data_IF_915311338675
#
_entry.id   IF_915311338675
#
_cell.length_a   1.000
_cell.length_b   1.000
_cell.length_c   1.000
_cell.angle_alpha   90.00
_cell.angle_beta   90.00
_cell.angle_gamma   90.00
#
_symmetry.space_group_name_H-M   'P 1'
#
loop_
_entity.id
_entity.type
_entity.pdbx_description
1 polymer ?
#
# COMPACT_ATOMS: atom_id res chain seq x y z
N UNK A 1 -17.22 17.02 -22.44
CA UNK A 1 -16.12 15.72 -22.27
C UNK A 1 -16.91 14.66 -21.68
N UNK A 2 -16.55 13.44 -22.52
CA UNK A 2 -17.08 12.53 -22.43
C UNK A 2 -16.22 11.57 -21.64
N UNK A 3 -17.37 11.60 -19.77
CA UNK A 3 -16.63 10.60 -19.19
C UNK A 3 -16.46 9.43 -19.21
N UNK A 4 -15.33 9.15 -19.61
CA UNK A 4 -14.68 7.56 -19.93
C UNK A 4 -15.48 6.64 -18.86
N UNK A 5 -16.51 5.80 -19.07
CA UNK A 5 -16.74 4.63 -18.10
C UNK A 5 -15.56 3.58 -18.10
N UNK A 6 -15.17 3.00 -16.76
CA UNK A 6 -14.78 1.64 -16.29
C UNK A 6 -14.47 1.14 -17.48
N UNK A 7 -13.53 0.84 -18.15
CA UNK A 7 -13.12 -0.17 -19.16
C UNK A 7 -14.07 -1.78 -18.00
N UNK A 8 -14.81 -2.82 -19.03
CA UNK A 8 -15.27 -3.94 -18.10
C UNK A 8 -14.22 -4.93 -18.66
N UNK A 9 -13.14 -5.44 -17.97
CA UNK A 9 -12.73 -6.71 -17.80
C UNK A 9 -12.96 -8.00 -17.94
N UNK A 10 -12.97 -8.92 -18.34
CA UNK A 10 -13.58 -10.64 -18.38
C UNK A 10 -12.74 -10.84 -17.11
N UNK A 11 -13.10 -11.70 -16.26
CA UNK A 11 -12.81 -12.31 -14.72
C UNK A 11 -11.70 -13.02 -15.15
N UNK A 12 -11.63 -13.76 -16.24
CA UNK A 12 -10.73 -14.51 -16.92
C UNK A 12 -9.48 -13.51 -16.98
N UNK A 13 -9.57 -12.19 -17.65
CA UNK A 13 -8.37 -11.29 -17.64
C UNK A 13 -8.01 -10.75 -16.04
N UNK A 14 -8.41 -10.46 -15.36
CA UNK A 14 -8.48 -10.06 -14.20
C UNK A 14 -7.82 -11.03 -13.21
N UNK A 15 -8.35 -12.51 -13.43
CA UNK A 15 -7.74 -13.48 -12.58
C UNK A 15 -6.43 -13.26 -13.27
N UNK A 16 -5.75 -13.55 -14.39
CA UNK A 16 -4.39 -13.19 -15.11
C UNK A 16 -3.77 -12.39 -14.86
N UNK A 17 -4.14 -11.04 -14.43
CA UNK A 17 -3.37 -9.76 -14.26
C UNK A 17 -3.14 -9.98 -12.26
N UNK A 18 -3.95 -10.45 -11.57
CA UNK A 18 -4.40 -11.07 -10.51
C UNK A 18 -2.90 -11.96 -9.99
N UNK A 19 -2.78 -12.97 -10.88
CA UNK A 19 -1.96 -13.88 -10.80
C UNK A 19 -0.23 -13.37 -10.88
N UNK A 20 -0.16 -12.44 -11.86
CA UNK A 20 0.97 -12.03 -12.36
C UNK A 20 1.51 -11.12 -10.67
N UNK A 21 0.72 -10.52 -10.71
CA UNK A 21 0.79 -9.68 -9.56
C UNK A 21 0.86 -10.16 -8.19
N UNK A 22 0.65 -11.00 -7.91
CA UNK A 22 1.02 -11.99 -6.55
C UNK A 22 2.00 -12.72 -7.02
N UNK A 23 2.29 -14.15 -7.71
CA UNK A 23 3.33 -14.19 -8.07
C UNK A 23 4.62 -13.40 -7.97
N UNK A 24 4.53 -12.39 -8.33
CA UNK A 24 6.00 -11.65 -8.86
C UNK A 24 6.09 -11.56 -9.92
N UNK A 25 5.83 -11.75 -11.19
CA UNK A 25 5.76 -12.28 -12.59
C UNK A 25 6.23 -10.71 -13.26
N UNK A 26 6.88 -9.70 -13.53
CA UNK A 26 7.04 -8.26 -13.53
C UNK A 26 6.36 -8.36 -15.15
N UNK A 27 6.92 -9.46 -15.92
CA UNK A 27 7.21 -9.59 -17.67
C UNK A 27 5.99 -9.83 -17.97
N UNK A 28 5.31 -10.97 -17.25
CA UNK A 28 4.40 -11.22 -17.86
C UNK A 28 3.08 -10.34 -17.75
N UNK A 29 2.97 -9.30 -16.15
CA UNK A 29 1.88 -8.65 -15.98
C UNK A 29 2.26 -7.68 -16.78
N UNK A 30 3.85 -7.15 -17.53
CA UNK A 30 3.58 -6.15 -18.68
C UNK A 30 2.96 -6.32 -19.80
N UNK A 31 3.06 -7.37 -20.08
CA UNK A 31 3.14 -8.60 -21.96
C UNK A 31 1.01 -8.30 -21.27
N UNK A 32 1.05 -8.48 -20.89
CA UNK A 32 -0.65 -8.68 -20.56
C UNK A 32 -1.46 -7.06 -20.04
N UNK A 33 -0.64 -6.00 -19.74
CA UNK A 33 -1.05 -5.05 -19.92
C UNK A 33 -1.40 -4.71 -21.06
N UNK A 34 0.14 -4.87 -21.84
CA UNK A 34 -0.08 -4.03 -23.32
C UNK A 34 -1.08 -5.05 -24.23
N UNK A 35 -1.41 -6.09 -24.23
CA UNK A 35 -1.89 -7.31 -24.79
C UNK A 35 -3.83 -6.47 -24.57
N UNK A 36 -4.33 -6.15 -23.13
CA UNK A 36 -5.68 -5.93 -23.00
C UNK A 36 -5.47 -4.35 -23.26
N UNK A 37 -4.65 -3.70 -23.54
CA UNK A 37 -4.55 -1.95 -23.98
C UNK A 37 -4.94 -1.97 -25.17
N UNK A 38 -4.13 -2.84 -25.68
CA UNK A 38 -4.53 -2.79 -27.75
C UNK A 38 -5.70 -3.55 -28.12
N UNK A 39 -6.47 -4.58 -27.29
CA UNK A 39 -7.55 -4.79 -27.01
C UNK A 39 -9.02 -4.14 -27.20
N UNK A 40 -8.84 -3.59 -25.86
CA UNK A 40 -9.53 -2.44 -25.50
C UNK A 40 -9.52 -0.62 -25.81
N UNK A 41 -8.56 -0.70 -26.92
CA UNK A 41 -8.00 0.30 -27.25
C UNK A 41 -8.08 1.14 -26.47
N UNK A 42 -7.33 1.07 -25.54
CA UNK A 42 -7.67 2.16 -23.79
C UNK A 42 -5.69 2.12 -23.38
N UNK A 43 -5.49 3.11 -22.31
CA UNK A 43 -4.28 3.34 -21.93
C UNK A 43 -4.00 1.99 -20.85
N UNK A 44 -2.82 2.12 -20.34
CA UNK A 44 -2.56 0.85 -19.61
C UNK A 44 -3.31 1.08 -18.10
N UNK A 45 -2.98 2.63 -18.04
CA UNK A 45 -3.90 3.09 -16.21
C UNK A 45 -5.46 2.60 -16.34
N UNK A 46 -6.23 2.40 -17.78
CA UNK A 46 -7.58 2.30 -17.34
C UNK A 46 -7.62 0.80 -16.94
N UNK A 47 -6.71 0.01 -17.60
CA UNK A 47 -6.79 -1.36 -17.54
C UNK A 47 -6.61 -2.07 -16.31
N UNK A 48 -5.37 -1.44 -15.35
CA UNK A 48 -5.11 -1.20 -13.67
C UNK A 48 -6.03 -0.64 -12.52
N UNK A 49 -6.78 0.42 -13.19
CA UNK A 49 -7.86 0.97 -12.44
C UNK A 49 -9.16 -0.14 -12.74
N UNK A 50 -9.42 -1.01 -13.69
CA UNK A 50 -10.52 -1.78 -13.97
C UNK A 50 -10.54 -2.70 -13.29
N UNK A 51 -9.03 -3.81 -13.24
CA UNK A 51 -8.68 -4.79 -12.46
C UNK A 51 -9.06 -4.88 -11.43
N UNK A 52 -10.08 -4.92 -10.90
CA UNK A 52 -10.29 -5.25 -9.50
C UNK A 52 -10.97 -6.65 -9.55
N UNK A 53 -11.22 -7.50 -8.61
CA UNK A 53 -11.59 -8.93 -8.42
C UNK A 53 -13.26 -8.72 -8.03
N UNK A 54 -14.03 -8.90 -8.94
CA UNK A 54 -15.65 -8.68 -8.89
C UNK A 54 -16.15 -10.13 -8.41
N UNK A 55 -15.38 -11.19 -8.20
CA UNK A 55 -16.24 -12.25 -7.33
C UNK A 55 -16.66 -12.34 -6.58
N UNK A 56 -18.14 -12.59 -6.12
CA UNK A 56 -18.81 -12.36 -4.74
C UNK A 56 -18.30 -12.72 -3.49
N UNK A 57 -18.17 -12.74 -2.53
CA UNK A 57 -17.58 -12.61 -1.35
C UNK A 57 -18.03 -14.47 -1.25
N UNK A 58 -19.27 -14.48 -1.47
CA UNK A 58 -19.59 -15.77 -1.28
C UNK A 58 -18.89 -17.27 -2.12
N UNK A 59 -18.19 -16.63 -3.01
CA UNK A 59 -17.84 -17.57 -4.18
C UNK A 59 -16.01 -17.37 -4.06
N UNK A 60 -15.81 -16.50 -2.66
CA UNK A 60 -14.30 -16.49 -2.70
C UNK A 60 -13.23 -15.13 -3.57
N UNK A 61 -14.27 -14.66 -3.90
CA UNK A 61 -13.97 -12.96 -4.33
C UNK A 61 -13.36 -12.13 -2.88
N UNK A 62 -12.67 -11.17 -3.35
CA UNK A 62 -12.01 -10.55 -2.12
C UNK A 62 -12.28 -8.92 -2.67
N UNK A 63 -12.64 -8.64 -3.50
CA UNK A 63 -12.68 -7.20 -4.00
C UNK A 63 -11.45 -6.00 -4.32
N UNK A 64 -10.08 -7.19 -4.23
CA UNK A 64 -9.07 -6.51 -4.04
C UNK A 64 -8.92 -5.96 -5.57
N UNK A 65 -7.90 -4.77 -5.87
CA UNK A 65 -7.51 -4.11 -7.09
C UNK A 65 -5.81 -4.96 -6.84
N UNK A 66 -4.88 -4.63 -8.07
CA UNK A 66 -3.91 -5.18 -8.12
C UNK A 66 -3.23 -4.50 -7.55
N UNK A 67 -3.06 -3.33 -6.53
CA UNK A 67 -2.18 -3.06 -5.98
C UNK A 67 -2.35 -3.71 -4.16
N UNK A 68 -3.20 -4.49 -4.19
CA UNK A 68 -2.88 -5.13 -2.73
C UNK A 68 -2.18 -6.28 -2.49
N UNK A 69 -1.99 -7.23 -3.69
CA UNK A 69 -1.44 -8.62 -3.94
C UNK A 69 0.28 -7.96 -3.78
N UNK A 70 0.76 -7.24 -4.41
CA UNK A 70 2.21 -6.71 -4.65
C UNK A 70 3.03 -5.92 -3.31
N UNK A 71 1.53 -5.41 -2.60
CA UNK A 71 1.74 -4.31 -1.21
C UNK A 71 1.54 -5.85 0.15
N UNK A 72 0.85 -6.93 0.21
CA UNK A 72 1.05 -7.84 0.92
C UNK A 72 2.09 -8.88 0.46
N UNK A 73 2.69 -9.11 -0.76
CA UNK A 73 3.90 -9.66 -0.44
C UNK A 73 5.05 -9.04 -0.34
N UNK A 74 4.97 -7.63 -0.64
CA UNK A 74 6.31 -6.58 -0.60
C UNK A 74 6.96 -6.89 -1.68
N UNK A 75 6.43 -6.88 -3.18
CA UNK A 75 6.76 -7.21 -4.07
C UNK A 75 6.62 -5.83 -4.76
N UNK A 76 7.62 -4.79 -4.23
CA UNK A 76 8.11 -3.45 -4.75
C UNK A 76 8.41 -2.83 -5.89
N UNK A 77 8.48 -3.69 -6.90
CA UNK A 77 8.93 -3.53 -8.34
C UNK A 77 7.85 -3.68 -9.18
N UNK A 78 6.89 -4.90 -8.77
CA UNK A 78 5.51 -4.66 -9.07
C UNK A 78 4.88 -3.37 -8.83
N UNK A 79 4.48 -3.38 -7.33
CA UNK A 79 3.94 -2.23 -6.85
C UNK A 79 4.09 -0.55 -7.33
N UNK A 80 5.56 -0.38 -7.83
CA UNK A 80 6.42 0.76 -8.42
C UNK A 80 5.89 1.02 -9.78
N UNK A 81 6.18 -0.08 -10.44
CA UNK A 81 5.87 0.23 -11.91
C UNK A 81 4.05 -0.06 -11.81
N UNK A 82 2.79 -0.06 -11.52
CA UNK A 82 1.40 -0.14 -11.13
C UNK A 82 1.29 1.36 -10.82
N UNK A 83 2.20 1.73 -9.71
CA UNK A 83 1.89 3.11 -9.48
C UNK A 83 2.33 4.20 -10.10
N UNK A 84 3.81 3.71 -11.08
CA UNK A 84 4.18 4.29 -11.86
C UNK A 84 2.85 4.49 -13.14
N UNK A 85 2.48 3.52 -13.84
CA UNK A 85 1.10 3.26 -15.27
C UNK A 85 0.40 4.55 -14.35
N UNK A 86 0.33 4.39 -13.11
CA UNK A 86 -1.41 4.96 -12.46
C UNK A 86 -1.08 6.60 -12.83
N UNK A 87 0.10 7.29 -12.56
CA UNK A 87 0.30 8.46 -11.86
C UNK A 87 1.33 9.09 -13.02
N UNK A 88 2.47 8.36 -13.82
CA UNK A 88 3.31 9.04 -15.05
C UNK A 88 2.75 8.91 -16.24
N UNK A 89 2.96 10.15 -17.29
CA UNK A 89 2.54 9.81 -18.96
C UNK A 89 1.03 10.63 -19.31
N UNK A 90 0.81 10.18 -20.31
CA UNK A 90 -0.67 10.75 -20.85
C UNK A 90 -1.67 9.33 -20.19
N UNK A 91 -1.98 9.40 -19.29
CA UNK A 91 -2.67 8.41 -18.23
C UNK A 91 -4.18 8.58 -18.91
N UNK A 92 -4.23 9.46 -18.94
CA UNK A 92 -6.11 10.07 -19.11
C UNK A 92 -7.08 9.88 -17.76
N UNK A 93 -5.94 9.46 -16.89
CA UNK A 93 -6.90 9.45 -15.40
C UNK A 93 -6.78 10.81 -15.05
N UNK A 94 -7.17 11.18 -14.32
CA UNK A 94 -7.21 12.58 -13.50
C UNK A 94 -6.67 12.30 -11.95
N UNK A 95 -6.08 12.86 -11.05
CA UNK A 95 -5.91 13.29 -9.55
C UNK A 95 -6.98 12.42 -8.56
N UNK A 96 -8.35 12.52 -8.70
CA UNK A 96 -9.06 12.08 -8.14
C UNK A 96 -9.35 10.21 -8.70
N UNK A 97 -9.07 10.18 -9.72
CA UNK A 97 -9.29 8.61 -10.10
C UNK A 97 -8.17 7.81 -9.79
N UNK A 98 -6.62 8.66 -9.45
CA UNK A 98 -5.81 7.72 -9.39
C UNK A 98 -5.93 7.52 -7.95
N UNK A 99 -6.22 8.77 -6.90
CA UNK A 99 -6.72 8.59 -5.59
C UNK A 99 -7.96 7.37 -5.17
N UNK A 100 -8.45 7.40 -6.26
CA UNK A 100 -9.58 6.13 -6.04
C UNK A 100 -9.13 4.98 -6.36
N UNK A 101 -8.06 4.67 -7.20
CA UNK A 101 -7.29 3.47 -7.11
C UNK A 101 -6.89 2.75 -6.02
N UNK A 102 -5.61 4.13 -5.54
CA UNK A 102 -4.49 3.93 -4.35
C UNK A 102 -5.48 3.03 -3.09
N UNK A 103 -6.70 4.30 -3.06
CA UNK A 103 -7.46 4.07 -1.90
C UNK A 103 -8.45 3.54 -2.00
N UNK A 104 -8.27 2.14 -3.33
CA UNK A 104 -9.52 1.50 -3.22
C UNK A 104 -9.62 0.35 -2.00
N UNK A 105 -10.89 0.16 -1.54
CA UNK A 105 -11.37 -0.80 -0.17
C UNK A 105 -11.42 -2.20 -0.98
N UNK A 106 -10.74 -3.51 -0.40
CA UNK A 106 -11.29 -4.16 -0.94
C UNK A 106 -12.85 -4.76 -0.14
N UNK A 107 -13.24 -6.47 0.04
CA UNK A 107 -14.99 -6.63 0.34
C UNK A 107 -14.05 -6.10 2.22
N UNK A 108 -13.21 -6.51 3.11
CA UNK A 108 -12.96 -6.32 4.05
C UNK A 108 -12.51 -4.72 4.65
N UNK A 109 -12.87 -3.69 3.48
CA UNK A 109 -12.55 -2.53 3.90
C UNK A 109 -10.79 -2.22 3.86
N UNK A 110 -9.98 -3.13 3.70
CA UNK A 110 -8.59 -3.47 3.53
C UNK A 110 -8.26 -2.44 2.58
N UNK A 111 -7.62 -1.32 2.16
CA UNK A 111 -6.75 -0.49 1.41
C UNK A 111 -5.85 -1.95 1.04
N UNK A 112 -4.37 -1.29 0.23
CA UNK A 112 -3.18 -1.90 -0.35
C UNK A 112 -2.22 -1.22 0.90
N UNK A 113 -2.53 -0.25 1.66
CA UNK A 113 -1.95 0.28 2.83
C UNK A 113 -1.90 -0.18 3.34
N UNK A 114 -2.97 -0.53 3.87
CA UNK A 114 -3.90 -1.62 5.06
C UNK A 114 -2.91 -3.24 5.12
N UNK A 115 -2.81 -3.69 3.78
CA UNK A 115 -1.70 -4.95 3.97
C UNK A 115 -0.49 -4.86 3.89
N UNK A 116 0.38 -3.81 3.26
CA UNK A 116 1.31 -3.22 3.20
C UNK A 116 2.12 -3.27 4.74
N UNK A 117 1.32 -2.55 5.48
CA UNK A 117 1.42 -2.20 6.83
C UNK A 117 1.34 -3.60 7.83
N UNK A 118 0.43 -4.41 7.27
CA UNK A 118 0.17 -5.43 7.69
C UNK A 118 1.49 -6.32 7.89
N UNK A 119 2.04 -6.49 6.99
CA UNK A 119 3.19 -7.06 6.53
C UNK A 119 4.52 -6.40 6.72
N UNK A 120 4.11 -5.23 7.23
CA UNK A 120 5.41 -4.80 7.92
C UNK A 120 6.44 -4.60 6.50
N UNK A 121 5.90 -4.16 4.94
CA UNK A 121 6.45 -3.61 3.88
C UNK A 121 6.98 -2.60 3.66
N UNK A 122 7.77 -1.98 4.50
CA UNK A 122 8.17 -0.49 4.61
C UNK A 122 8.21 0.20 3.12
N UNK A 123 8.99 -0.09 2.15
CA UNK A 123 9.23 0.12 0.59
C UNK A 123 7.87 0.63 0.58
N UNK A 124 7.16 -0.22 0.41
CA UNK A 124 5.97 -0.76 -0.32
C UNK A 124 4.67 0.64 0.32
N UNK A 125 4.61 0.42 2.12
CA UNK A 125 4.00 2.14 2.67
C UNK A 125 4.35 3.39 2.14
N UNK A 126 5.71 2.96 1.58
CA UNK A 126 6.46 4.86 1.26
C UNK A 126 6.21 4.90 -0.03
N UNK A 127 5.96 3.78 -1.09
CA UNK A 127 5.76 3.89 -2.34
C UNK A 127 4.45 4.52 -2.03
N UNK A 128 3.08 3.34 -1.48
CA UNK A 128 1.24 3.83 -1.65
C UNK A 128 1.32 5.51 -1.19
N UNK A 129 1.73 6.06 0.11
CA UNK A 129 1.33 7.10 0.47
C UNK A 129 2.71 8.26 -0.09
N UNK A 130 3.59 7.99 -1.12
CA UNK A 130 4.01 8.95 -2.09
C UNK A 130 2.95 8.83 -3.26
N UNK A 131 2.05 8.18 -3.36
CA UNK A 131 1.42 7.92 -4.81
C UNK A 131 -0.21 8.42 -3.94
N UNK A 132 -0.25 8.87 -2.94
CA UNK A 132 -1.51 9.70 -2.07
C UNK A 132 -2.50 8.47 -1.58
N UNK A 133 -2.13 7.25 -1.11
CA UNK A 133 -3.11 6.55 -0.21
C UNK A 133 -2.65 7.02 1.24
N UNK A 134 -4.25 7.23 1.64
CA UNK A 134 -4.77 7.97 2.77
C UNK A 134 -4.68 7.47 3.92
N UNK A 135 -3.64 7.46 4.79
CA UNK A 135 -3.13 6.63 5.82
C UNK A 135 -3.93 6.73 7.15
N UNK A 136 -5.07 7.98 6.90
CA UNK A 136 -6.25 7.47 7.61
C UNK A 136 -7.52 7.11 7.61
N UNK A 137 -7.79 6.32 6.56
CA UNK A 137 -8.63 5.49 6.00
C UNK A 137 -8.69 4.11 6.99
N UNK A 138 -9.62 3.65 7.65
CA UNK A 138 -9.81 2.61 8.51
C UNK A 138 -10.88 1.42 7.91
N UNK A 139 -10.62 0.19 7.77
CA UNK A 139 -11.04 -1.13 7.54
C UNK A 139 -12.67 -1.20 8.28
N UNK A 140 -13.29 -2.66 7.81
CA UNK A 140 -14.94 -2.29 8.63
C UNK A 140 -14.70 -3.00 10.11
N UNK A 141 -13.00 -3.17 10.34
CA UNK A 141 -12.93 -3.45 12.21
C UNK A 141 -12.27 -2.05 12.78
N UNK A 142 -12.57 -0.86 11.62
CA UNK A 142 -12.08 0.26 12.21
C UNK A 142 -10.71 0.27 12.15
N UNK A 143 -9.89 -0.31 11.68
CA UNK A 143 -8.16 -0.60 12.36
C UNK A 143 -7.76 0.53 11.15
N UNK A 144 -6.82 1.46 11.35
CA UNK A 144 -5.97 1.79 10.08
C UNK A 144 -4.52 1.17 9.61
N UNK A 145 -3.88 1.55 9.16
CA UNK A 145 -2.32 1.52 8.77
C UNK A 145 -1.62 1.23 9.90
N UNK A 146 -1.56 1.88 11.27
CA UNK A 146 -0.65 2.67 11.74
C UNK A 146 -1.25 1.56 12.95
N UNK A 147 -2.24 1.05 12.81
CA UNK A 147 -2.82 0.02 14.09
C UNK A 147 -2.16 -1.23 13.75
N UNK A 148 -2.22 -1.49 12.36
CA UNK A 148 -2.42 -2.72 11.70
C UNK A 148 -0.63 -3.27 12.03
N UNK A 149 0.53 -2.11 11.93
CA UNK A 149 1.57 -2.42 11.66
C UNK A 149 2.46 -2.56 13.44
N UNK A 150 0.97 -1.98 14.40
CA UNK A 150 1.96 -2.01 16.10
C UNK A 150 1.24 -3.63 16.29
N UNK A 151 0.59 -3.52 15.64
CA UNK A 151 -0.20 -5.35 15.73
C UNK A 151 0.29 -6.13 15.13
N UNK A 152 1.18 -6.19 14.30
CA UNK A 152 2.03 -7.05 13.26
C UNK A 152 3.71 -7.16 14.27
N UNK A 153 3.88 -6.11 15.23
CA UNK A 153 4.77 -5.91 15.58
C UNK A 153 5.31 -7.02 16.85
N UNK A 154 3.45 -6.70 17.79
CA UNK A 154 3.38 -7.12 18.83
C UNK A 154 3.30 -9.14 18.85
N UNK A 155 2.93 -9.32 17.65
CA UNK A 155 2.93 -10.97 16.61
C UNK A 155 3.76 -11.89 16.83
N UNK A 156 5.01 -10.56 16.19
CA UNK A 156 6.34 -11.39 16.45
C UNK A 156 7.41 -11.45 17.89
N UNK A 157 6.74 -11.04 18.58
CA UNK A 157 7.41 -11.31 20.31
C UNK A 157 6.53 -12.01 21.02
N UNK A 158 5.36 -12.33 20.62
CA UNK A 158 5.04 -13.42 21.50
C UNK A 158 5.60 -14.79 20.90
N UNK A 159 5.86 -15.11 19.91
CA UNK A 159 6.49 -16.15 18.92
C UNK A 159 7.64 -16.20 19.89
N UNK A 160 8.66 -15.18 20.62
CA UNK A 160 10.18 -15.88 20.46
C UNK A 160 10.13 -16.28 21.74
N UNK A 161 9.38 -16.61 22.63
CA UNK A 161 9.08 -17.39 23.78
C UNK A 161 8.15 -18.48 23.54
N UNK A 162 8.66 -19.95 23.34
CA UNK A 162 8.02 -20.97 23.97
C UNK A 162 8.63 -21.29 24.79
N UNK A 163 8.70 -21.56 25.97
CA UNK A 163 9.61 -22.16 26.99
C UNK A 163 9.80 -23.82 26.87
N UNK A 164 10.57 -23.81 26.80
CA UNK A 164 11.68 -25.51 26.43
C UNK A 164 11.17 -25.57 27.45
N UNK A 165 10.09 -26.44 28.28
CA UNK A 165 10.82 -27.37 29.17
C UNK A 165 11.73 -28.49 28.99
N UNK A 166 12.78 -28.36 29.53
CA UNK A 166 13.90 -29.71 29.32
C UNK A 166 14.52 -29.10 31.11
N UNK A 167 14.33 -29.83 31.73
CA UNK A 167 15.00 -29.97 33.11
C UNK A 167 16.51 -30.12 32.70
N UNK A 168 17.42 -29.65 32.76
CA UNK A 168 18.85 -30.19 32.96
C UNK A 168 19.42 -28.82 33.89
N UNK A 169 20.01 -29.41 34.90
CA UNK A 169 21.02 -28.55 36.09
C UNK A 169 22.30 -28.70 35.33
N UNK A 170 22.76 -27.56 34.99
CA UNK A 170 24.24 -26.89 35.15
C UNK A 170 24.47 -25.37 35.23
N UNK A 171 25.34 -25.62 36.10
CA UNK A 171 25.89 -24.65 37.02
C UNK A 171 26.00 -22.92 36.22
N UNK A 172 25.99 -22.11 36.84
CA UNK A 172 25.66 -20.89 36.38
C UNK A 172 26.91 -20.23 36.02
N UNK A 173 27.41 -19.63 34.95
CA UNK A 173 28.35 -18.90 34.65
C UNK A 173 27.32 -17.59 33.73
N UNK A 174 27.42 -16.89 34.81
CA UNK A 174 26.68 -15.09 34.04
C UNK A 174 27.25 -15.00 33.06
N UNK A 175 27.15 -15.08 31.86
CA UNK A 175 27.62 -14.12 30.96
C UNK A 175 26.43 -13.46 30.40
N UNK A 176 26.83 -12.50 30.58
CA UNK A 176 25.62 -10.66 30.39
C UNK A 176 25.50 -10.85 28.64
N UNK A 177 24.56 -11.79 28.30
CA UNK A 177 24.24 -11.47 26.84
C UNK A 177 23.90 -10.04 26.58
N UNK A 178 24.98 -8.96 25.94
CA UNK A 178 24.45 -7.83 25.27
C UNK A 178 23.38 -7.81 24.57
N UNK A 179 22.69 -7.53 25.35
CA UNK A 179 20.70 -7.31 24.74
C UNK A 179 21.48 -6.50 23.68
N UNK A 180 21.35 -7.08 22.21
CA UNK A 180 21.20 -5.80 21.09
C UNK A 180 20.54 -4.79 20.42
N UNK A 181 20.89 -3.84 21.45
CA UNK A 181 20.28 -2.48 21.36
C UNK A 181 20.56 -1.79 20.58
N UNK A 182 19.92 -2.18 19.37
CA UNK A 182 20.23 -1.05 17.64
C UNK A 182 19.51 -1.60 16.33
N UNK A 183 18.60 -2.92 16.38
CA UNK A 183 17.63 -3.28 15.26
C UNK A 183 15.81 -2.72 15.54
N UNK A 184 15.61 -1.42 15.22
CA UNK A 184 14.20 -1.25 15.11
C UNK A 184 13.14 -2.53 14.40
N UNK A 185 12.31 -3.00 15.53
CA UNK A 185 11.47 -4.27 14.49
C UNK A 185 10.89 -3.46 13.08
N UNK A 186 10.53 -4.05 12.44
CA UNK A 186 10.14 -3.93 10.65
C UNK A 186 8.27 -3.24 11.44
N UNK A 187 7.87 -3.87 12.55
CA UNK A 187 6.76 -3.12 12.28
C UNK A 187 6.79 -1.68 13.32
N UNK A 188 7.73 -1.75 13.75
CA UNK A 188 7.79 -0.36 13.99
C UNK A 188 8.61 0.78 13.21
N UNK A 189 9.57 -0.06 12.76
CA UNK A 189 9.78 1.28 11.61
C UNK A 189 9.16 1.71 11.05
N UNK A 190 7.91 0.87 10.44
CA UNK A 190 6.51 1.40 9.36
C UNK A 190 5.94 2.21 10.29
N UNK A 191 5.88 2.07 11.33
CA UNK A 191 4.79 3.04 12.49
C UNK A 191 5.47 4.35 12.21
N UNK A 192 6.62 4.45 12.92
CA UNK A 192 7.74 5.85 12.88
C UNK A 192 7.63 6.42 11.77
N UNK A 193 7.61 5.77 10.63
CA UNK A 193 7.48 6.49 9.65
C UNK A 193 6.28 6.73 8.78
N UNK A 194 5.40 6.57 8.88
CA UNK A 194 3.78 6.58 9.38
C UNK A 194 3.65 7.68 9.75
N UNK A 195 3.96 7.78 11.42
CA UNK A 195 3.75 9.17 12.08
C UNK A 195 4.33 10.51 11.70
N UNK A 196 5.32 10.15 11.12
CA UNK A 196 6.58 11.05 10.79
C UNK A 196 6.31 11.92 9.37
N UNK A 197 5.54 11.07 8.54
CA UNK A 197 4.83 12.15 7.43
C UNK A 197 3.11 12.21 7.47
N UNK A 198 2.63 11.93 8.44
CA UNK A 198 1.55 12.63 9.09
C UNK A 198 1.77 14.03 9.41
N UNK A 199 2.89 14.03 10.27
CA UNK A 199 3.35 15.26 11.05
C UNK A 199 3.97 16.22 9.45
N UNK A 200 4.63 15.61 8.68
CA UNK A 200 5.20 16.51 7.73
C UNK A 200 4.31 17.26 6.92
N UNK A 201 3.37 16.47 6.50
CA UNK A 201 2.17 16.65 6.04
C UNK A 201 1.37 17.89 6.17
N UNK A 202 1.14 17.89 7.45
CA UNK A 202 0.42 19.13 8.28
C UNK A 202 1.24 20.34 8.53
N UNK A 203 2.77 20.15 8.65
CA UNK A 203 3.57 21.24 8.29
C UNK A 203 3.47 22.10 7.20
N UNK A 204 3.43 21.31 5.77
CA UNK A 204 3.59 21.95 4.62
C UNK A 204 2.22 22.79 4.38
N UNK A 205 1.25 21.95 4.45
CA UNK A 205 0.38 22.95 4.25
C UNK A 205 -0.15 23.77 5.47
N UNK A 206 0.61 23.74 6.64
CA UNK A 206 0.28 25.10 7.06
C UNK A 206 1.35 26.56 7.04
N UNK A 207 2.49 26.00 6.05
CA UNK A 207 3.53 26.70 5.02
C UNK A 207 3.21 27.71 4.24
N UNK A 208 2.08 27.22 3.39
CA UNK A 208 1.39 27.62 2.03
C UNK A 208 0.64 28.80 2.67
N UNK A 209 -0.02 28.74 3.73
CA UNK A 209 -0.93 30.19 3.77
C UNK A 209 -0.49 31.42 4.51
N UNK A 210 0.75 31.61 4.73
CA UNK A 210 1.32 32.72 5.15
C UNK A 210 1.89 33.53 4.44
N UNK A 211 1.93 33.63 2.60
CA UNK A 211 2.59 34.61 2.37
C UNK A 211 1.59 35.10 0.87
N UNK A 212 0.62 35.20 1.32
CA UNK A 212 -0.30 36.46 0.50
C UNK A 212 -0.95 37.43 0.98
N UNK A 213 -0.03 38.60 2.33
CA UNK A 213 -0.92 39.71 2.39
C UNK A 213 0.44 40.45 3.27
N UNK A 214 1.23 41.04 1.92
CA UNK A 214 1.93 42.41 2.35
C UNK A 214 2.57 42.73 0.76
N UNK A 215 1.70 43.84 0.22
CA UNK A 215 1.89 44.80 -0.16
C UNK A 215 0.63 45.35 -1.00
N UNK A 216 -0.01 46.67 -0.10
CA UNK A 216 -0.50 47.53 -0.95
C UNK A 216 -0.86 48.61 0.30
N UNK A 217 -0.02 49.70 -0.17
CA UNK A 217 -0.30 50.69 0.54
C UNK A 217 0.73 51.74 0.19
N UNK A 218 0.88 53.08 0.11
CA UNK A 218 0.57 54.12 -0.18
C UNK A 218 1.64 54.58 -1.88
N UNK A 219 0.74 54.95 -2.41
CA UNK A 219 1.05 56.98 -2.52
C UNK A 219 -0.14 57.66 -3.05
N UNK A 220 -0.31 58.49 -2.80
CA UNK A 220 -1.01 59.66 -3.29
C UNK A 220 -2.12 60.07 -4.16
#
# INVERSE_FOLDING_TARGET
>A
MATKTPITLTVEAIDDLVYDARSGDLDALKSDLAVLSTQHSCPQAWIVASAIDSEPEEEGGTGSCLLHFPAANGNEEILNFLLAVLTQGETQLDQAQVAAVVNHRNHSGNTALHWAALNTHLECVKALVGAGADVAITNDAGLDAVFLAERADWSTEEQGEEPEEAEVEVEAEVQEGEANAGEMSKGRQVVEWLLSSEKGGALESAAGENTAAATEGSTQ
#
